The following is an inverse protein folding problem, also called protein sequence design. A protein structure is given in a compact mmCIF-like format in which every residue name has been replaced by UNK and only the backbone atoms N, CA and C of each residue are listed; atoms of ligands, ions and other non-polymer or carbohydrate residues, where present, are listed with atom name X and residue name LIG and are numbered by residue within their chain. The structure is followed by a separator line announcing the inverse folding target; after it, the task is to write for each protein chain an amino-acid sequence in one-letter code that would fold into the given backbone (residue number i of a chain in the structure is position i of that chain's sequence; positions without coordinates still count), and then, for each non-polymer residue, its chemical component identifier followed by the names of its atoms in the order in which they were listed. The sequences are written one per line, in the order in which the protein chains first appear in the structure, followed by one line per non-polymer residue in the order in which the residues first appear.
data_IF_328339821684
#
_entry.id   IF_328339821684
#
_cell.length_a   1.000
_cell.length_b   1.000
_cell.length_c   1.000
_cell.angle_alpha   90.00
_cell.angle_beta   90.00
_cell.angle_gamma   90.00
#
_symmetry.space_group_name_H-M   'P 1'
#
loop_
_entity.id
_entity.type
_entity.pdbx_description
1 polymer ?
#
# COMPACT_ATOMS: atom_id res chain seq x y z
N UNK A 1 -17.04 -22.17 -7.04
CA UNK A 1 -17.04 -21.60 -5.34
C UNK A 1 -15.26 -21.21 -5.94
N UNK A 2 -14.83 -20.32 -6.50
CA UNK A 2 -13.18 -19.99 -6.15
C UNK A 2 -12.58 -20.01 -5.05
N UNK A 3 -12.35 -20.90 -4.31
CA UNK A 3 -11.37 -21.48 -3.14
C UNK A 3 -10.25 -20.28 -3.04
N UNK A 4 -10.54 -18.61 -1.89
CA UNK A 4 -9.68 -17.55 -2.14
C UNK A 4 -8.99 -18.10 -0.77
N UNK A 5 -7.69 -19.14 -1.76
CA UNK A 5 -6.09 -18.65 -1.18
C UNK A 5 -6.15 -17.66 -0.63
N UNK A 6 -6.29 -17.64 0.54
CA UNK A 6 -5.52 -16.50 1.44
C UNK A 6 -4.03 -16.10 1.35
N UNK A 7 -3.53 -14.96 0.13
CA UNK A 7 -2.07 -14.84 -0.03
C UNK A 7 -1.22 -15.13 1.14
N UNK A 8 -0.06 -15.90 0.65
CA UNK A 8 0.97 -16.09 1.46
C UNK A 8 1.26 -14.66 2.49
N UNK A 9 1.34 -13.71 3.44
CA UNK A 9 2.06 -12.55 3.43
C UNK A 9 2.92 -13.28 3.80
N UNK A 10 4.20 -12.35 3.50
CA UNK A 10 5.37 -12.53 3.92
C UNK A 10 5.73 -11.48 5.35
N UNK A 11 6.78 -11.40 6.37
CA UNK A 11 6.77 -11.05 7.64
C UNK A 11 6.45 -9.08 7.19
N UNK A 12 7.02 -8.67 6.36
CA UNK A 12 6.97 -7.33 5.88
C UNK A 12 5.94 -7.15 5.57
N UNK A 13 4.87 -7.68 4.90
CA UNK A 13 3.88 -7.10 4.08
C UNK A 13 2.60 -7.34 5.28
N UNK A 14 3.33 -8.10 6.30
CA UNK A 14 2.25 -8.29 7.45
C UNK A 14 2.14 -6.88 8.51
N UNK A 15 3.58 -6.83 8.53
CA UNK A 15 4.00 -5.28 9.47
C UNK A 15 3.58 -4.34 8.62
N UNK A 16 3.32 -4.16 7.31
CA UNK A 16 2.63 -2.72 6.53
C UNK A 16 1.47 -2.86 7.16
N UNK A 17 0.64 -3.65 6.73
CA UNK A 17 -0.95 -3.78 7.11
C UNK A 17 -1.42 -3.66 8.30
N UNK A 18 -0.28 -4.32 9.32
CA UNK A 18 -0.63 -3.95 10.61
C UNK A 18 -0.64 -2.66 10.92
N UNK A 19 0.60 -1.68 10.57
CA UNK A 19 0.85 -0.67 10.25
C UNK A 19 -0.37 0.05 10.18
N UNK A 20 -0.65 -0.21 8.77
CA UNK A 20 -2.03 0.74 8.15
C UNK A 20 -3.09 0.47 8.91
N UNK A 21 -3.25 -0.57 10.08
CA UNK A 21 -4.39 -0.89 10.28
C UNK A 21 -4.56 0.22 11.50
N UNK A 22 -3.53 0.45 12.15
CA UNK A 22 -3.49 2.05 12.91
C UNK A 22 -4.56 2.75 12.45
N UNK A 23 -5.05 3.10 10.85
CA UNK A 23 -5.23 4.05 10.27
C UNK A 23 -4.38 5.11 9.97
N UNK A 24 -3.19 4.97 9.63
CA UNK A 24 -2.03 5.29 8.71
C UNK A 24 -2.39 5.08 7.39
N UNK A 25 -1.79 6.31 6.58
CA UNK A 25 -1.64 5.87 5.31
C UNK A 25 -0.42 6.09 4.59
N UNK A 26 0.17 5.99 3.36
CA UNK A 26 1.03 6.39 2.65
C UNK A 26 1.09 6.76 1.47
N UNK A 27 1.74 7.39 0.73
CA UNK A 27 1.75 8.08 -0.74
C UNK A 27 2.69 7.49 -1.29
N UNK A 28 2.74 6.64 -2.73
CA UNK A 28 3.53 6.87 -3.84
C UNK A 28 3.46 7.57 -4.55
N UNK A 29 4.58 7.78 -5.44
CA UNK A 29 4.16 8.91 -6.54
C UNK A 29 3.96 8.38 -7.86
N UNK A 30 3.42 8.70 -8.26
CA UNK A 30 3.00 7.55 -9.68
C UNK A 30 2.75 8.08 -10.79
N UNK A 31 3.55 9.51 -11.12
CA UNK A 31 3.57 10.13 -12.00
C UNK A 31 5.01 9.96 -12.84
N UNK A 32 5.50 10.66 -13.95
CA UNK A 32 6.82 9.96 -14.92
C UNK A 32 7.75 10.88 -14.47
N UNK A 33 7.83 11.10 -13.06
CA UNK A 33 8.71 12.06 -12.80
C UNK A 33 10.12 11.67 -12.15
N UNK A 34 11.64 12.02 -11.97
CA UNK A 34 12.49 11.44 -11.11
C UNK A 34 12.40 10.68 -9.52
N UNK A 35 11.02 11.35 -8.70
CA UNK A 35 10.43 10.31 -8.16
C UNK A 35 9.16 9.45 -8.19
N UNK A 36 9.29 8.23 -9.54
CA UNK A 36 8.08 7.51 -9.55
C UNK A 36 8.62 6.44 -9.05
N UNK A 37 7.83 6.02 -7.72
CA UNK A 37 7.80 4.75 -7.13
C UNK A 37 8.28 5.32 -5.37
N UNK A 38 8.99 6.27 -5.27
CA UNK A 38 9.17 7.13 -4.47
C UNK A 38 7.65 6.97 -2.99
N UNK A 39 7.74 6.39 -2.01
CA UNK A 39 7.32 5.92 -0.97
C UNK A 39 6.94 7.12 -0.10
N UNK A 40 6.29 8.03 0.13
CA UNK A 40 6.09 8.86 0.88
C UNK A 40 5.17 8.89 2.21
N UNK A 41 5.78 8.27 3.32
CA UNK A 41 4.46 8.04 4.08
C UNK A 41 4.21 9.29 5.43
N UNK A 42 2.90 9.47 5.59
CA UNK A 42 2.81 10.35 6.82
C UNK A 42 3.29 10.15 7.91
N UNK A 43 4.10 8.72 8.18
CA UNK A 43 4.80 8.79 9.34
C UNK A 43 5.80 7.90 9.34
N UNK A 44 6.58 7.51 10.60
CA UNK A 44 7.95 6.38 10.10
C UNK A 44 7.50 5.09 9.60
N UNK A 45 7.80 4.37 8.24
CA UNK A 45 7.34 3.28 8.29
C UNK A 45 8.04 2.19 8.97
N UNK A 46 6.95 0.94 9.04
CA UNK A 46 7.86 0.06 9.84
C UNK A 46 8.78 -0.97 9.17
N UNK A 47 9.04 -0.82 7.90
CA UNK A 47 9.83 -1.52 6.91
C UNK A 47 9.74 -0.83 5.52
N UNK A 48 10.76 -1.06 4.94
CA UNK A 48 11.31 -0.24 3.58
C UNK A 48 9.67 -0.91 2.25
N UNK A 49 9.39 0.03 2.07
CA UNK A 49 8.41 -0.43 1.08
C UNK A 49 8.33 -0.17 -0.35
N UNK A 50 8.58 -1.03 -1.12
CA UNK A 50 8.91 -0.69 -2.88
C UNK A 50 7.09 -1.00 -3.35
N UNK A 51 7.19 -0.12 -4.03
CA UNK A 51 6.30 0.01 -5.24
C UNK A 51 6.05 -1.35 -5.93
N UNK A 52 6.52 -2.36 -6.01
CA UNK A 52 5.75 -4.02 -6.50
C UNK A 52 6.23 -3.98 -5.37
N UNK A 53 5.94 -4.39 -3.89
CA UNK A 53 5.00 -4.79 -2.91
C UNK A 53 3.68 -4.33 -2.58
N UNK A 54 3.62 -3.01 -3.16
CA UNK A 54 2.44 -2.48 -2.90
C UNK A 54 1.46 -2.62 -4.17
N UNK A 55 2.14 -3.09 -5.53
CA UNK A 55 1.38 -3.11 -6.44
C UNK A 55 0.87 -4.86 -6.22
N UNK A 56 1.73 -5.67 -5.26
CA UNK A 56 1.02 -6.91 -5.53
C UNK A 56 -0.09 -7.39 -3.93
N UNK A 57 0.16 -5.85 -3.52
CA UNK A 57 -0.88 -6.05 -2.09
C UNK A 57 -2.48 -5.39 -2.81
N UNK A 58 -1.76 -4.93 -4.11
CA UNK A 58 -3.33 -3.97 -4.59
C UNK A 58 -4.07 -5.20 -5.31
N UNK A 59 -2.94 -6.25 -6.00
CA UNK A 59 -3.61 -7.18 -7.20
C UNK A 59 -4.37 -8.25 -6.02
N UNK A 60 -3.68 -8.53 -5.02
CA UNK A 60 -4.12 -9.42 -3.94
C UNK A 60 -6.17 -8.41 -3.36
N UNK A 61 -6.25 -7.11 -3.46
CA UNK A 61 -7.12 -6.39 -2.73
C UNK A 61 -6.99 -5.88 -1.77
N UNK A 62 -5.98 -6.22 -1.23
CA UNK A 62 -5.45 -6.08 0.52
C UNK A 62 -5.40 -4.67 0.73
N UNK A 63 -5.18 -3.71 -0.06
CA UNK A 63 -5.16 -1.95 -0.29
C UNK A 63 -5.61 -1.72 -1.38
N UNK A 64 -6.30 -0.04 -1.36
CA UNK A 64 -6.94 0.72 -2.59
C UNK A 64 -6.15 1.52 -2.35
N UNK A 65 -5.90 2.07 -3.60
CA UNK A 65 -5.02 3.55 -3.81
C UNK A 65 -6.50 5.08 -4.20
N UNK A 66 -6.01 6.01 -3.87
CA UNK A 66 -6.81 7.30 -3.96
C UNK A 66 -6.28 7.90 -4.91
N UNK A 67 -6.27 8.59 -6.01
CA UNK A 67 -5.01 9.68 -6.57
C UNK A 67 -5.16 10.78 -5.94
N UNK A 68 -4.46 11.29 -5.54
CA UNK A 68 -4.12 12.96 -5.03
C UNK A 68 -3.10 13.67 -5.96
N UNK A 69 -3.55 14.65 -6.21
CA UNK A 69 -2.47 16.17 -6.77
C UNK A 69 -1.81 16.43 -5.73
N UNK A 70 -0.77 16.09 -5.52
CA UNK A 70 0.09 16.90 -4.31
C UNK A 70 1.75 17.88 -5.15
N UNK A 71 1.35 18.44 -5.03
CA UNK A 71 2.83 19.68 -5.57
C UNK A 71 2.51 19.77 -7.38
N UNK A 72 1.47 19.40 -7.63
CA UNK A 72 1.27 19.37 -9.25
C UNK A 72 1.63 18.03 -9.94
N UNK A 73 2.12 17.19 -8.67
CA UNK A 73 2.56 15.71 -8.99
C UNK A 73 1.01 15.00 -8.60
N UNK A 74 0.99 13.95 -9.17
CA UNK A 74 0.48 12.60 -9.30
C UNK A 74 0.86 11.77 -8.08
N UNK A 75 -0.01 11.78 -6.88
CA UNK A 75 0.34 10.88 -6.00
C UNK A 75 -0.61 9.41 -5.89
N UNK A 76 -0.85 8.63 -5.42
CA UNK A 76 -1.42 7.85 -5.15
C UNK A 76 -1.43 7.20 -3.40
N UNK A 77 -2.53 7.60 -2.90
CA UNK A 77 -2.28 7.58 -1.22
C UNK A 77 -3.21 6.27 -1.18
N UNK A 78 -2.29 5.57 -0.30
CA UNK A 78 -2.76 4.03 -0.42
C UNK A 78 -3.72 3.80 1.26
N UNK A 79 -4.67 3.14 1.35
CA UNK A 79 -5.42 2.51 2.59
C UNK A 79 -5.67 1.47 2.41
N UNK A 80 -6.01 0.71 3.90
CA UNK A 80 -6.23 -0.30 3.75
C UNK A 80 -7.55 -1.18 3.44
N UNK A 81 -7.90 -1.93 2.91
CA UNK A 81 -9.42 -2.41 2.60
C UNK A 81 -9.90 -3.55 3.74
N UNK A 82 -11.09 -3.63 3.75
CA UNK A 82 -11.60 -4.39 5.01
C UNK A 82 -11.10 -5.72 4.76
N UNK A 83 -11.06 -6.35 2.93
CA UNK A 83 -9.90 -7.49 3.21
C UNK A 83 -8.85 -8.06 3.70
N UNK A 84 -7.99 -6.57 3.25
CA UNK A 84 -6.97 -6.56 3.88
C UNK A 84 -6.44 -6.53 5.18
N UNK A 85 -7.73 -6.22 5.56
CA UNK A 85 -8.13 -6.12 7.54
C UNK A 85 -8.37 -7.45 8.12
N UNK A 86 -8.96 -8.27 7.45
CA UNK A 86 -9.45 -9.49 7.52
C UNK A 86 -8.10 -10.54 7.21
N UNK A 87 -7.08 -9.86 6.75
CA UNK A 87 -6.04 -10.97 6.22
C UNK A 87 -4.59 -10.59 7.23
N UNK A 88 -5.01 -10.32 8.51
CA UNK A 88 -3.92 -10.01 9.45
C UNK A 88 -4.05 -10.94 10.45
#
# INVERSE_FOLDING_TARGET
MPEFSTPSLTKEQKALLQWMQTGRTFRVCSDYSPMKGEVQPKSRLPVRVFSGTVDKLYQAGLVTFTPVNFFGLRWDEFSLTSRGRDAI
#
